data_IF_504221696532
#
_entry.id   IF_504221696532
#
_cell.length_a   1.000
_cell.length_b   1.000
_cell.length_c   1.000
_cell.angle_alpha   90.00
_cell.angle_beta   90.00
_cell.angle_gamma   90.00
#
_symmetry.space_group_name_H-M   'P 1'
#
loop_
_entity.id
_entity.type
_entity.pdbx_description
1 polymer ?
#
# COMPACT_ATOMS: atom_id res chain seq x y z
N UNK A 1 0.68 -10.81 -22.78
CA UNK A 1 -0.24 -10.13 -21.73
C UNK A 1 -0.14 -8.55 -22.94
N UNK A 2 -0.94 -7.59 -23.56
CA UNK A 2 -0.96 -6.66 -24.05
C UNK A 2 -0.11 -5.39 -22.46
N UNK A 3 1.10 -4.70 -22.70
CA UNK A 3 1.58 -3.76 -22.04
C UNK A 3 0.08 -3.00 -21.48
N UNK A 4 0.37 -2.90 -19.73
CA UNK A 4 -0.49 -1.97 -19.39
C UNK A 4 -0.36 -0.18 -19.76
N UNK A 5 -1.28 0.46 -20.18
CA UNK A 5 -0.85 1.58 -21.70
C UNK A 5 -1.76 2.96 -20.93
N UNK A 6 -2.47 2.99 -18.99
CA UNK A 6 -3.33 3.76 -18.72
C UNK A 6 -2.28 5.01 -18.27
N UNK A 7 -2.47 6.00 -18.67
CA UNK A 7 -1.52 6.91 -17.92
C UNK A 7 -1.65 8.26 -17.62
N UNK A 8 -1.32 9.01 -16.17
CA UNK A 8 -1.71 10.31 -16.37
C UNK A 8 -0.24 11.20 -15.58
N UNK A 9 -0.21 12.24 -16.63
CA UNK A 9 1.21 12.93 -16.13
C UNK A 9 2.54 11.99 -16.75
N UNK A 10 2.05 11.41 -17.54
CA UNK A 10 3.53 9.82 -17.62
C UNK A 10 3.67 9.36 -16.97
N UNK A 11 2.85 8.96 -16.10
CA UNK A 11 3.03 7.23 -14.94
C UNK A 11 1.91 6.85 -15.40
N UNK A 12 1.81 5.49 -14.58
CA UNK A 12 0.97 4.62 -14.89
C UNK A 12 -0.63 4.74 -14.06
N UNK A 13 -1.26 4.90 -14.21
CA UNK A 13 -2.20 5.37 -13.20
C UNK A 13 -2.83 3.78 -12.37
N UNK A 14 -2.98 4.06 -11.04
CA UNK A 14 -2.68 2.69 -9.95
C UNK A 14 -4.08 2.43 -10.30
N UNK A 15 -4.11 1.19 -10.68
CA UNK A 15 -5.91 0.61 -9.98
C UNK A 15 -5.37 -1.27 -10.15
N UNK A 16 -6.51 -2.10 -9.96
CA UNK A 16 -6.62 -3.74 -9.94
C UNK A 16 -6.12 -3.99 -11.69
N UNK A 17 -6.39 -3.44 -12.68
CA UNK A 17 -5.77 -4.03 -13.99
C UNK A 17 -4.61 -3.67 -14.07
N UNK A 18 -3.56 -3.07 -12.80
CA UNK A 18 -2.24 -2.49 -13.24
C UNK A 18 -1.60 -3.84 -12.86
N UNK A 19 -2.05 -4.85 -12.71
CA UNK A 19 -2.08 -6.55 -11.66
C UNK A 19 -0.33 -6.55 -11.37
N UNK A 20 0.51 -6.37 -12.17
CA UNK A 20 1.71 -6.38 -11.37
C UNK A 20 2.63 -4.98 -10.28
N UNK A 21 1.22 -4.28 -10.23
CA UNK A 21 1.79 -3.10 -9.39
C UNK A 21 1.61 -2.98 -7.86
N UNK A 22 2.84 -2.84 -7.29
CA UNK A 22 3.53 -2.71 -6.30
C UNK A 22 4.35 -1.31 -5.59
N UNK A 23 3.71 -0.78 -4.42
CA UNK A 23 4.29 0.41 -3.50
C UNK A 23 5.43 -0.05 -3.51
N UNK A 24 6.91 1.06 -3.77
CA UNK A 24 8.10 1.18 -3.30
C UNK A 24 8.17 0.34 -1.78
N UNK A 25 9.19 -0.31 -1.31
CA UNK A 25 9.22 -0.82 -0.06
C UNK A 25 9.25 0.10 0.62
N UNK A 26 8.37 0.62 1.61
CA UNK A 26 8.18 1.83 3.00
C UNK A 26 8.91 1.25 4.01
N UNK A 27 10.13 1.62 3.84
CA UNK A 27 11.19 1.68 4.97
C UNK A 27 11.56 3.17 5.86
N UNK A 28 11.78 3.00 7.39
CA UNK A 28 11.77 1.99 7.95
C UNK A 28 10.65 1.81 9.08
N UNK A 29 9.94 0.39 8.83
CA UNK A 29 9.05 0.18 10.00
C UNK A 29 9.41 -0.72 11.18
N UNK A 30 9.44 -0.12 12.08
CA UNK A 30 10.12 -0.85 13.02
C UNK A 30 9.33 -1.79 14.17
N UNK A 31 9.64 -2.83 14.39
CA UNK A 31 9.03 -3.73 15.15
C UNK A 31 9.95 -4.52 16.29
N UNK A 32 9.19 -5.15 17.01
CA UNK A 32 9.82 -5.71 18.18
C UNK A 32 10.00 -7.18 17.25
N UNK A 33 11.13 -7.42 17.53
CA UNK A 33 11.34 -9.35 16.63
C UNK A 33 12.12 -9.83 18.01
N UNK A 34 12.05 -11.62 17.81
CA UNK A 34 12.95 -12.12 18.83
C UNK A 34 14.19 -11.84 18.78
N UNK A 35 15.04 -12.63 19.52
CA UNK A 35 14.73 -13.18 20.45
C UNK A 35 14.32 -12.98 22.28
N UNK A 36 14.64 -11.67 22.51
CA UNK A 36 14.36 -11.41 23.86
C UNK A 36 14.82 -9.66 23.82
N UNK A 37 13.88 -9.22 24.54
CA UNK A 37 13.55 -9.77 26.10
C UNK A 37 12.09 -9.62 25.57
N UNK A 38 11.25 -10.86 26.56
CA UNK A 38 10.28 -11.49 25.96
C UNK A 38 9.17 -10.79 26.07
N UNK A 39 7.81 -10.89 25.11
CA UNK A 39 6.78 -9.54 24.83
C UNK A 39 7.49 -8.29 24.34
N UNK A 40 8.89 -7.75 24.47
CA UNK A 40 8.92 -6.39 23.69
C UNK A 40 9.57 -6.70 22.54
N UNK A 41 10.62 -7.57 22.75
CA UNK A 41 11.77 -8.26 21.18
C UNK A 41 12.86 -6.73 21.48
N UNK A 42 13.40 -6.88 20.35
CA UNK A 42 14.62 -6.09 19.68
C UNK A 42 13.96 -5.73 18.81
N UNK A 43 14.27 -3.95 18.85
CA UNK A 43 13.72 -2.96 17.78
C UNK A 43 14.65 -3.31 16.27
N UNK A 44 14.01 -4.15 15.42
CA UNK A 44 14.25 -4.30 13.93
C UNK A 44 13.65 -3.65 13.11
N UNK A 45 14.72 -2.74 12.28
CA UNK A 45 13.47 -1.91 11.15
C UNK A 45 13.79 -2.84 10.19
N UNK A 46 12.17 -2.73 9.29
CA UNK A 46 11.50 -3.75 8.48
C UNK A 46 11.45 -2.91 7.26
N UNK A 47 11.67 -3.64 5.64
CA UNK A 47 10.85 -2.76 5.22
C UNK A 47 9.64 -3.77 4.36
N UNK A 48 8.52 -2.64 4.13
CA UNK A 48 7.00 -3.18 3.47
C UNK A 48 6.42 -2.47 2.66
N UNK A 49 5.84 -3.86 1.64
CA UNK A 49 5.27 -3.67 0.13
C UNK A 49 3.96 -4.10 0.67
N UNK A 50 3.04 -2.97 -0.68
CA UNK A 50 1.74 -3.69 -0.89
C UNK A 50 1.82 -3.63 -2.38
N UNK A 51 0.42 -4.50 -3.03
CA UNK A 51 0.21 -4.84 -3.84
C UNK A 51 -1.09 -4.32 -4.04
N UNK A 52 -1.16 -3.85 -5.61
CA UNK A 52 -2.52 -3.10 -6.25
C UNK A 52 -3.59 -4.23 -6.32
N UNK A 53 -2.87 -6.03 -6.76
CA UNK A 53 -3.99 -6.16 -6.59
C UNK A 53 -5.04 -6.58 -4.96
N UNK A 54 -4.68 -6.22 -3.76
CA UNK A 54 -5.58 -6.44 -2.65
C UNK A 54 -6.01 -4.97 -2.61
N UNK A 55 -6.48 -3.68 -3.38
CA UNK A 55 -7.03 -2.81 -3.84
C UNK A 55 -8.68 -2.62 -3.39
N UNK A 56 -8.56 -2.09 -2.05
CA UNK A 56 -9.85 -1.72 -2.03
C UNK A 56 -10.80 -0.69 -2.05
N UNK A 57 -12.43 -0.40 -2.18
CA UNK A 57 -12.54 1.31 -2.42
C UNK A 57 -12.23 1.81 -3.62
N UNK A 58 -12.14 1.05 -4.44
CA UNK A 58 -11.86 1.61 -6.11
C UNK A 58 -13.31 2.03 -6.47
N UNK A 59 -12.98 2.82 -8.11
CA UNK A 59 -13.87 3.45 -8.62
C UNK A 59 -14.94 2.12 -8.57
N UNK A 60 -16.24 2.88 -9.00
CA UNK A 60 -17.20 1.91 -9.24
C UNK A 60 -17.97 2.37 -10.92
N UNK A 61 -17.97 3.59 -11.43
CA UNK A 61 -18.20 3.28 -12.69
C UNK A 61 -16.96 4.21 -13.79
N UNK A 62 -15.85 4.24 -13.81
CA UNK A 62 -14.75 3.97 -14.57
C UNK A 62 -14.15 2.97 -14.23
N UNK A 63 -13.18 2.38 -15.17
CA UNK A 63 -12.66 0.87 -15.47
C UNK A 63 -11.61 1.09 -16.05
N UNK A 64 -10.26 0.54 -15.82
CA UNK A 64 -8.97 0.44 -16.64
C UNK A 64 -9.10 -1.15 -16.91
N UNK A 65 -9.46 -1.39 -17.99
CA UNK A 65 -9.47 -2.89 -18.75
C UNK A 65 -10.60 -3.59 -17.94
N UNK A 66 -11.99 -2.99 -17.66
CA UNK A 66 -12.54 -3.85 -16.64
C UNK A 66 -12.73 -4.09 -15.36
N UNK A 67 -11.59 -3.35 -14.84
CA UNK A 67 -11.41 -3.39 -13.48
C UNK A 67 -11.15 -1.66 -12.62
N UNK A 68 -11.59 -2.01 -11.50
CA UNK A 68 -11.10 -0.70 -10.97
C UNK A 68 -10.22 0.34 -10.48
N UNK A 69 -9.91 1.80 -10.44
CA UNK A 69 -9.48 2.60 -10.53
C UNK A 69 -8.98 2.84 -8.91
N UNK A 70 -7.59 3.30 -8.50
CA UNK A 70 -7.61 4.18 -7.40
C UNK A 70 -7.68 5.52 -7.23
N UNK A 71 -8.42 5.56 -6.01
CA UNK A 71 -9.31 6.97 -5.83
C UNK A 71 -8.41 7.65 -4.49
N UNK A 72 -8.04 8.86 -4.34
CA UNK A 72 -7.77 9.65 -3.36
C UNK A 72 -8.23 9.48 -2.57
N UNK A 73 -7.82 9.75 -1.19
CA UNK A 73 -8.72 9.57 0.13
C UNK A 73 -9.91 8.44 0.77
N UNK A 74 -9.77 7.46 -0.53
CA UNK A 74 -10.81 6.26 -0.61
C UNK A 74 -10.56 5.07 -0.90
N UNK A 75 -9.45 5.26 -1.81
CA UNK A 75 -9.02 3.35 -2.32
C UNK A 75 -7.99 2.95 -1.04
N UNK A 76 -7.93 1.96 -0.59
CA UNK A 76 -6.43 1.72 -0.14
C UNK A 76 -6.10 0.44 -0.84
N UNK A 77 -5.03 -0.48 -0.07
CA UNK A 77 -4.45 -1.40 -0.34
C UNK A 77 -4.97 -2.37 1.09
N UNK A 78 -5.26 -3.48 1.04
CA UNK A 78 -6.12 -4.18 2.42
C UNK A 78 -4.83 -4.65 3.19
N UNK A 79 -3.83 -5.26 2.60
CA UNK A 79 -2.43 -5.47 3.18
C UNK A 79 -1.03 -5.05 2.76
N UNK A 80 -0.18 -4.36 3.20
CA UNK A 80 1.43 -4.46 3.47
C UNK A 80 1.67 -5.63 4.23
N UNK A 81 3.42 -6.46 3.44
CA UNK A 81 3.64 -7.29 4.04
C UNK A 81 4.99 -6.92 3.96
N UNK A 82 6.10 -7.76 5.16
CA UNK A 82 7.27 -7.30 5.48
C UNK A 82 7.83 -7.33 6.69
N UNK A 83 6.96 -6.90 7.17
CA UNK A 83 7.43 -7.29 8.99
C UNK A 83 6.95 -8.96 9.68
N UNK A 84 6.38 -9.93 8.71
CA UNK A 84 6.28 -11.21 9.60
C UNK A 84 7.22 -11.71 10.18
N UNK A 85 8.44 -11.37 9.77
CA UNK A 85 9.95 -12.09 11.03
C UNK A 85 9.94 -11.64 12.57
N UNK A 86 8.95 -9.87 12.67
CA UNK A 86 9.00 -9.76 13.59
C UNK A 86 8.02 -10.82 14.77
N UNK A 87 7.55 -11.69 14.22
CA UNK A 87 6.11 -12.73 14.95
C UNK A 87 4.86 -11.83 15.88
N UNK A 88 4.10 -12.51 16.17
CA UNK A 88 2.70 -12.16 16.97
C UNK A 88 3.33 -12.02 18.43
N UNK A 89 4.14 -12.33 19.09
CA UNK A 89 4.85 -12.96 20.26
C UNK A 89 5.31 -11.58 20.96
N UNK A 90 5.99 -10.73 20.02
CA UNK A 90 6.32 -9.27 20.66
C UNK A 90 5.49 -8.53 20.38
N UNK A 91 6.32 -7.31 20.46
CA UNK A 91 5.50 -6.02 20.49
C UNK A 91 5.03 -5.33 19.34
N UNK A 92 5.45 -6.22 18.28
CA UNK A 92 4.80 -6.02 16.69
C UNK A 92 5.15 -4.68 16.14
N UNK A 93 4.85 -4.02 15.39
CA UNK A 93 5.31 -2.63 14.81
C UNK A 93 5.19 -1.69 15.94
N UNK A 94 5.92 -1.05 16.46
CA UNK A 94 6.01 0.00 17.66
C UNK A 94 5.25 1.11 17.32
N UNK A 95 4.94 1.67 16.71
CA UNK A 95 3.77 2.89 16.34
C UNK A 95 2.41 1.89 16.00
N UNK A 96 2.49 0.79 15.39
CA UNK A 96 0.83 0.65 14.53
C UNK A 96 0.40 -0.83 15.28
N UNK A 97 1.21 -1.41 16.20
CA UNK A 97 0.86 -2.34 16.99
C UNK A 97 0.33 -3.69 15.88
N UNK A 98 0.82 -3.91 14.84
CA UNK A 98 0.64 -4.58 14.24
C UNK A 98 1.45 -5.07 12.97
N UNK A 99 1.53 -6.33 12.32
CA UNK A 99 2.42 -6.84 11.99
C UNK A 99 2.31 -6.52 10.66
N UNK A 100 1.55 -6.89 10.08
CA UNK A 100 0.42 -6.69 8.53
C UNK A 100 -0.51 -5.53 8.88
N UNK A 101 -1.01 -4.53 8.03
CA UNK A 101 -1.66 -3.83 8.10
C UNK A 101 -2.09 -3.02 6.88
N UNK A 102 -3.15 -1.86 6.53
CA UNK A 102 -3.73 -1.41 5.36
C UNK A 102 -2.49 -0.14 4.97
N UNK A 103 -2.24 -0.22 3.44
CA UNK A 103 -1.52 0.99 3.14
C UNK A 103 -2.36 1.81 2.47
N UNK A 104 -1.98 3.46 2.75
CA UNK A 104 -3.02 4.44 2.04
C UNK A 104 -2.25 5.41 0.90
N UNK A 105 -2.34 5.59 -0.28
CA UNK A 105 -1.93 6.32 -1.04
C UNK A 105 -2.07 7.99 -0.44
N UNK A 106 -0.67 8.66 -0.43
CA UNK A 106 -0.85 9.95 0.32
C UNK A 106 -0.26 11.01 -0.93
N UNK A 107 0.40 10.57 -2.56
CA UNK A 107 0.12 11.72 -3.29
C UNK A 107 -0.87 11.34 -4.21
N UNK A 108 -1.11 11.61 -5.15
CA UNK A 108 -1.67 11.03 -6.45
C UNK A 108 -1.41 12.53 -8.07
N UNK A 109 -1.92 12.41 -8.62
CA UNK A 109 -2.18 13.07 -9.86
C UNK A 109 -2.79 14.95 -9.55
N UNK A 110 -1.73 15.48 -10.02
CA UNK A 110 -2.08 17.10 -9.24
C UNK A 110 -3.27 17.65 -10.37
N UNK A 111 -4.02 16.98 -11.61
CA UNK A 111 -5.03 17.04 -12.45
C UNK A 111 -5.48 16.23 -12.94
N UNK A 112 -5.42 15.35 -12.85
CA UNK A 112 -6.42 13.56 -13.12
C UNK A 112 -7.60 13.33 -12.58
N UNK A 113 -8.64 13.15 -12.55
CA UNK A 113 -9.50 13.08 -11.61
C UNK A 113 -10.20 11.86 -12.20
N UNK A 114 -11.03 10.75 -11.17
CA UNK A 114 -11.79 9.53 -11.46
C UNK A 114 -13.16 10.18 -10.74
N UNK A 115 -14.06 9.84 -10.70
CA UNK A 115 -15.34 10.11 -9.88
C UNK A 115 -15.53 11.44 -9.12
N UNK A 116 -14.70 12.72 -9.41
CA UNK A 116 -14.10 13.76 -8.90
C UNK A 116 -12.94 13.57 -7.82
N UNK A 117 -12.08 12.22 -7.62
CA UNK A 117 -10.74 12.40 -6.90
C UNK A 117 -9.99 12.28 -7.73
N UNK A 118 -8.88 12.89 -7.58
CA UNK A 118 -7.41 12.48 -8.13
C UNK A 118 -6.98 11.48 -7.96
N UNK A 119 -6.26 11.11 -9.14
CA UNK A 119 -5.89 9.40 -9.81
C UNK A 119 -4.29 9.19 -8.90
N UNK A 120 -3.95 8.21 -7.97
CA UNK A 120 -2.86 7.69 -7.87
C UNK A 120 -2.16 6.86 -9.27
N UNK A 121 -0.89 7.33 -9.24
CA UNK A 121 0.05 6.71 -9.94
C UNK A 121 0.81 5.71 -9.64
N UNK A 122 2.01 5.12 -10.03
CA UNK A 122 3.12 4.76 -10.44
C UNK A 122 4.16 5.92 -9.86
N UNK A 123 4.72 5.37 -8.51
CA UNK A 123 5.53 6.06 -7.56
C UNK A 123 4.66 7.12 -6.86
N UNK A 124 4.29 7.40 -6.72
CA UNK A 124 2.87 8.32 -5.71
C UNK A 124 3.22 7.59 -4.33
N UNK A 125 2.96 8.32 -3.65
CA UNK A 125 3.52 7.79 -1.98
C UNK A 125 2.54 7.23 -1.53
N UNK A 126 2.92 6.21 -0.90
CA UNK A 126 2.26 5.63 0.40
C UNK A 126 2.64 5.67 1.94
N UNK A 127 1.78 5.44 2.76
CA UNK A 127 2.25 4.91 4.04
C UNK A 127 1.61 3.39 4.64
N UNK A 128 2.19 2.78 5.19
CA UNK A 128 2.05 1.30 5.18
C UNK A 128 1.73 1.29 6.62
N UNK A 129 1.18 -0.44 6.80
CA UNK A 129 0.85 -1.63 7.71
C UNK A 129 0.11 -0.34 9.09
N UNK A 130 -0.58 0.51 8.31
CA UNK A 130 -1.62 0.55 9.40
C UNK A 130 -2.94 -0.57 9.95
N UNK A 131 -2.75 -0.08 11.09
CA UNK A 131 -4.42 -1.00 12.20
C UNK A 131 -5.67 -0.49 11.67
N UNK A 132 -5.81 0.82 11.28
CA UNK A 132 -7.09 1.03 11.23
C UNK A 132 -7.43 1.78 9.20
#
# INVERSE_FOLDING_TARGET
MAAFKIYANGMSIAGKASGAGMSAAAFPDVCGSPPKPEKIGIPVPYPNTAKIKDLENGSTSVFMYGEPVALRDKSRIATSTGNEPATEAFKKGVKTNVIKGKAYFTSWSPNVFVEGYNVPRHLDLMTHNHKS
#
